data_IF_282437353232
#
_entry.id   IF_282437353232
#
_cell.length_a   1.000
_cell.length_b   1.000
_cell.length_c   1.000
_cell.angle_alpha   90.00
_cell.angle_beta   90.00
_cell.angle_gamma   90.00
#
_symmetry.space_group_name_H-M   'P 1'
#
loop_
_entity.id
_entity.type
_entity.pdbx_description
1 polymer ?
#
# COMPACT_ATOMS: atom_id res chain seq x y z
N UNK A 1 18.06 32.51 -55.49
CA UNK A 1 18.87 32.03 -54.17
C UNK A 1 17.68 31.75 -53.12
N UNK A 2 17.74 30.57 -51.92
CA UNK A 2 16.95 30.24 -51.24
C UNK A 2 17.24 30.15 -50.31
N UNK A 3 16.57 30.84 -49.25
CA UNK A 3 16.69 30.86 -47.70
C UNK A 3 15.16 30.46 -47.01
N UNK A 4 15.88 29.07 -46.54
CA UNK A 4 15.37 27.68 -45.44
C UNK A 4 15.59 28.43 -44.53
N UNK A 5 14.75 29.08 -43.53
CA UNK A 5 15.19 28.20 -41.60
C UNK A 5 13.99 28.18 -41.27
N UNK A 6 13.13 27.40 -41.45
CA UNK A 6 13.03 26.06 -40.28
C UNK A 6 12.33 26.50 -39.19
N UNK A 7 11.04 25.73 -38.45
CA UNK A 7 10.58 25.49 -37.47
C UNK A 7 11.16 24.53 -37.05
N UNK A 8 11.86 24.51 -35.85
CA UNK A 8 11.55 23.38 -34.63
C UNK A 8 11.36 23.89 -33.36
N UNK A 9 9.60 23.45 -32.96
CA UNK A 9 9.52 23.52 -31.36
C UNK A 9 10.17 22.24 -30.88
N UNK A 10 10.82 22.40 -30.16
CA UNK A 10 11.28 20.93 -28.97
C UNK A 10 12.25 22.09 -27.72
N UNK A 11 11.54 21.30 -26.65
CA UNK A 11 12.60 21.05 -24.97
C UNK A 11 13.43 23.12 -24.67
N UNK A 12 12.03 22.80 -23.59
CA UNK A 12 13.02 22.19 -21.88
C UNK A 12 11.91 22.64 -21.43
N UNK A 13 10.96 22.07 -20.53
CA UNK A 13 10.18 21.63 -19.86
C UNK A 13 10.43 20.43 -19.19
N UNK A 14 11.43 19.74 -19.03
CA UNK A 14 11.32 18.40 -18.05
C UNK A 14 11.85 19.36 -16.70
N UNK A 15 10.61 19.61 -16.56
CA UNK A 15 10.57 19.46 -14.86
C UNK A 15 10.47 17.71 -14.48
N UNK A 16 11.65 16.95 -14.35
CA UNK A 16 11.76 16.15 -13.22
C UNK A 16 10.89 16.20 -11.96
N UNK A 17 9.83 15.39 -11.90
CA UNK A 17 8.75 15.20 -11.11
C UNK A 17 9.88 14.59 -10.05
N UNK A 18 10.46 15.16 -9.31
CA UNK A 18 11.58 14.64 -7.69
C UNK A 18 10.34 13.67 -7.41
N UNK A 19 9.84 12.67 -7.33
CA UNK A 19 9.47 11.70 -6.62
C UNK A 19 10.94 11.27 -6.08
N UNK A 20 10.77 12.21 -4.23
CA UNK A 20 11.17 11.41 -3.23
C UNK A 20 10.82 10.46 -3.23
N UNK A 21 11.83 9.39 -3.60
CA UNK A 21 11.87 7.96 -3.24
C UNK A 21 12.86 8.35 -2.28
N UNK A 22 12.16 8.32 -0.65
CA UNK A 22 12.27 8.14 0.40
C UNK A 22 13.65 7.10 0.46
N UNK A 23 14.83 7.53 0.77
CA UNK A 23 15.85 6.31 0.69
C UNK A 23 16.19 6.23 1.83
N UNK A 24 15.73 4.86 1.37
CA UNK A 24 15.56 3.93 3.30
C UNK A 24 16.54 3.35 2.95
N UNK A 25 17.51 3.89 4.70
CA UNK A 25 18.55 3.09 4.88
C UNK A 25 18.78 1.62 5.13
N UNK A 26 19.05 0.81 4.13
CA UNK A 26 19.07 -1.07 4.74
C UNK A 26 19.72 -1.20 6.23
N UNK A 27 18.76 -1.52 7.07
CA UNK A 27 18.55 -1.58 8.46
C UNK A 27 19.90 -2.66 8.71
N UNK A 28 20.85 -2.31 9.71
CA UNK A 28 20.98 -3.59 10.63
C UNK A 28 20.53 -4.13 11.36
N UNK A 29 20.04 -5.44 10.94
CA UNK A 29 19.07 -6.21 11.71
C UNK A 29 19.68 -7.51 12.74
N UNK A 30 19.23 -7.89 13.78
CA UNK A 30 19.72 -9.31 14.30
C UNK A 30 20.13 -10.37 13.60
N UNK A 31 21.16 -9.88 13.02
CA UNK A 31 21.33 -11.45 12.03
C UNK A 31 20.33 -11.91 10.75
N UNK A 32 19.11 -10.83 10.22
CA UNK A 32 18.59 -11.20 9.53
C UNK A 32 17.00 -11.11 10.15
N UNK A 33 17.59 -11.72 11.36
CA UNK A 33 16.21 -11.72 12.08
C UNK A 33 14.74 -11.30 12.30
N UNK A 34 13.75 -10.92 12.59
CA UNK A 34 12.60 -10.37 12.73
C UNK A 34 11.45 -10.50 13.50
N UNK A 35 10.90 -9.80 13.82
CA UNK A 35 9.19 -10.50 14.87
C UNK A 35 8.23 -11.51 13.80
N UNK A 36 8.12 -12.91 13.84
CA UNK A 36 7.35 -13.20 13.79
C UNK A 36 6.13 -12.71 13.50
N UNK A 37 5.34 -12.66 12.11
CA UNK A 37 4.16 -12.21 12.29
C UNK A 37 3.95 -10.45 12.02
N UNK A 38 5.68 -10.17 12.45
CA UNK A 38 5.78 -8.18 11.80
C UNK A 38 5.19 -7.12 12.26
N UNK A 39 5.53 -5.97 11.96
CA UNK A 39 4.99 -5.24 13.01
C UNK A 39 3.41 -3.94 11.77
N UNK A 40 3.01 -3.22 12.18
CA UNK A 40 1.70 -2.48 11.17
C UNK A 40 0.63 -3.57 11.38
N UNK A 41 0.09 -3.46 10.08
CA UNK A 41 -1.39 -4.13 9.96
C UNK A 41 -0.85 -5.88 10.35
N UNK A 42 -0.09 -6.41 10.48
CA UNK A 42 0.31 -7.83 10.43
C UNK A 42 0.53 -8.17 11.60
N UNK A 43 1.38 -7.01 12.67
CA UNK A 43 1.71 -7.00 13.80
C UNK A 43 0.76 -6.69 15.27
N UNK A 44 -0.31 -5.71 14.75
CA UNK A 44 -0.96 -4.66 15.24
C UNK A 44 -1.33 -5.69 16.66
N UNK A 45 -2.18 -7.01 15.93
CA UNK A 45 -3.12 -7.53 16.85
C UNK A 45 -2.56 -9.12 17.74
N UNK A 46 -1.01 -9.16 17.08
CA UNK A 46 -0.42 -10.28 18.03
C UNK A 46 1.07 -9.77 18.37
N UNK A 47 1.65 -8.83 18.18
CA UNK A 47 2.65 -8.32 19.35
C UNK A 47 2.63 -8.21 20.34
N UNK A 48 2.89 -9.48 21.31
CA UNK A 48 3.03 -9.04 22.84
C UNK A 48 4.18 -8.70 23.77
N UNK A 49 4.27 -7.63 24.70
CA UNK A 49 5.54 -7.51 25.45
C UNK A 49 4.98 -7.60 26.68
N UNK A 50 6.69 -7.77 27.59
CA UNK A 50 6.50 -7.49 28.86
C UNK A 50 7.09 -6.06 29.82
N UNK A 51 6.77 -5.36 30.51
CA UNK A 51 7.53 -4.51 31.08
C UNK A 51 7.56 -4.97 32.68
N UNK A 52 8.95 -4.76 32.58
CA UNK A 52 9.58 -5.17 34.04
C UNK A 52 9.19 -4.39 35.31
N UNK A 53 9.36 -4.48 36.59
CA UNK A 53 8.97 -3.68 37.40
C UNK A 53 9.79 -2.69 37.66
N UNK A 54 11.09 -2.67 37.14
CA UNK A 54 11.93 -1.41 36.94
C UNK A 54 11.78 -0.65 35.84
N UNK A 55 10.97 -0.76 35.01
CA UNK A 55 10.51 0.01 33.67
C UNK A 55 9.01 0.44 33.63
N UNK A 56 8.52 0.07 34.94
CA UNK A 56 6.59 0.30 35.27
C UNK A 56 6.39 1.66 35.30
N UNK A 57 7.47 2.95 35.89
CA UNK A 57 7.23 4.05 35.59
C UNK A 57 6.87 4.95 34.42
N UNK A 58 7.57 4.06 33.40
CA UNK A 58 7.71 4.15 31.91
C UNK A 58 6.55 3.74 31.31
N UNK A 59 5.52 2.93 31.78
CA UNK A 59 4.74 2.14 31.13
C UNK A 59 3.90 2.83 29.88
N UNK A 60 3.66 4.12 30.15
CA UNK A 60 3.06 5.20 29.24
C UNK A 60 4.00 5.41 28.17
N UNK A 61 4.96 5.91 28.20
CA UNK A 61 5.64 6.14 27.35
C UNK A 61 6.21 4.68 26.34
N UNK A 62 6.17 3.71 26.98
CA UNK A 62 6.93 2.66 26.31
C UNK A 62 5.21 2.13 25.44
N UNK A 63 4.24 2.08 25.71
CA UNK A 63 2.61 2.08 25.41
C UNK A 63 2.76 2.81 24.39
N UNK A 64 2.96 4.08 23.97
CA UNK A 64 2.50 5.03 23.11
C UNK A 64 3.56 4.45 22.35
N UNK A 65 5.41 4.16 22.52
CA UNK A 65 6.18 4.00 21.36
C UNK A 65 5.96 2.61 20.59
N UNK A 66 5.55 1.29 21.46
CA UNK A 66 4.78 0.12 20.75
C UNK A 66 3.70 0.51 19.51
N UNK A 67 2.63 1.64 20.49
CA UNK A 67 1.75 1.89 19.41
C UNK A 67 2.35 2.41 18.14
N UNK A 68 2.95 3.56 17.69
CA UNK A 68 3.74 3.83 17.17
C UNK A 68 4.15 3.08 15.75
N UNK A 69 5.44 1.79 16.49
CA UNK A 69 6.17 0.90 15.64
C UNK A 69 4.98 -0.16 15.08
N UNK A 70 3.84 -0.34 16.12
CA UNK A 70 3.33 -1.42 15.35
C UNK A 70 2.13 -0.96 14.59
N UNK A 71 1.48 0.57 14.73
CA UNK A 71 0.86 1.08 13.36
C UNK A 71 0.79 1.76 12.66
N UNK A 72 2.61 1.64 12.24
CA UNK A 72 3.36 2.15 11.38
C UNK A 72 2.44 1.47 9.63
N UNK A 73 1.65 1.80 9.10
CA UNK A 73 1.33 1.62 7.74
C UNK A 73 1.39 2.55 6.83
N UNK A 74 2.16 2.36 5.79
CA UNK A 74 2.51 2.93 4.67
C UNK A 74 1.08 2.95 3.95
N UNK A 75 0.69 1.73 4.09
CA UNK A 75 -0.73 1.63 3.37
C UNK A 75 -2.02 1.99 3.83
N UNK A 76 -2.83 2.93 2.81
CA UNK A 76 -4.46 2.99 3.52
C UNK A 76 -5.34 2.55 3.75
N UNK A 77 -5.04 1.08 3.02
CA UNK A 77 -5.93 -0.44 3.04
C UNK A 77 -5.08 -0.93 3.00
N UNK A 78 -5.59 -2.36 3.31
CA UNK A 78 -5.01 -3.67 3.91
C UNK A 78 -5.99 -4.78 3.58
N UNK A 79 -5.95 -5.71 2.24
CA UNK A 79 -7.14 -6.70 2.06
C UNK A 79 -6.67 -7.68 2.81
N UNK A 80 -7.64 -8.62 3.52
CA UNK A 80 -7.47 -10.27 3.73
C UNK A 80 -8.25 -10.88 3.41
N UNK A 81 -8.04 -12.27 2.95
CA UNK A 81 -8.70 -13.17 2.57
C UNK A 81 -9.59 -14.34 3.34
N UNK A 82 -10.51 -14.87 3.40
CA UNK A 82 -11.16 -15.87 3.99
C UNK A 82 -11.90 -16.68 3.34
N UNK A 83 -11.75 -18.44 4.23
CA UNK A 83 -13.01 -19.17 3.71
C UNK A 83 -13.53 -19.53 5.08
N UNK A 84 -15.02 -19.68 5.04
CA UNK A 84 -15.27 -18.65 6.52
C UNK A 84 -15.05 -18.12 7.13
N UNK A 85 -14.43 -18.70 8.21
CA UNK A 85 -13.77 -17.76 9.70
C UNK A 85 -12.42 -17.97 9.48
N UNK A 86 -11.87 -18.57 8.67
CA UNK A 86 -10.74 -19.02 8.53
C UNK A 86 -9.92 -17.98 7.61
N UNK A 87 -8.88 -17.38 7.55
CA UNK A 87 -7.97 -16.12 7.07
C UNK A 87 -7.12 -17.22 6.25
N UNK A 88 -6.69 -16.75 4.51
CA UNK A 88 -6.23 -18.28 3.75
C UNK A 88 -4.94 -17.03 3.40
N UNK A 89 -3.88 -17.43 2.83
CA UNK A 89 -2.82 -17.36 1.85
C UNK A 89 -3.45 -16.89 0.54
N UNK A 90 -3.66 -15.95 -0.19
CA UNK A 90 -4.45 -15.81 -1.56
C UNK A 90 -3.66 -16.18 -2.84
N UNK A 91 -1.64 -16.79 -2.28
CA UNK A 91 -1.31 -16.90 -3.12
C UNK A 91 -1.24 -18.99 -3.13
N UNK A 92 -1.85 -19.36 -2.11
CA UNK A 92 -1.68 -20.92 -2.46
C UNK A 92 -3.35 -21.14 -2.14
N UNK A 93 -4.28 -20.45 -2.00
CA UNK A 93 -6.03 -20.90 -1.59
C UNK A 93 -6.81 -19.79 -2.49
N UNK A 94 -8.01 -20.35 -3.06
CA UNK A 94 -9.28 -19.76 -3.40
C UNK A 94 -9.86 -18.96 -2.14
N UNK A 95 -10.41 -18.11 -2.27
CA UNK A 95 -10.94 -17.84 -0.84
C UNK A 95 -12.83 -17.52 -1.01
N UNK A 96 -13.49 -17.11 -0.10
CA UNK A 96 -14.68 -17.04 -0.31
C UNK A 96 -15.48 -15.40 -0.26
N UNK A 97 -14.49 -14.66 0.63
CA UNK A 97 -14.79 -13.27 0.90
C UNK A 97 -13.41 -12.62 1.25
N UNK A 98 -13.53 -11.21 1.25
CA UNK A 98 -12.49 -10.45 2.11
C UNK A 98 -12.62 -9.47 2.91
N UNK A 99 -11.83 -9.40 3.99
CA UNK A 99 -12.00 -7.91 4.72
C UNK A 99 -10.64 -7.16 4.60
N UNK A 100 -11.55 -6.01 4.61
CA UNK A 100 -10.70 -4.47 3.90
C UNK A 100 -10.70 -3.92 5.75
N UNK A 101 -9.16 -3.81 6.15
CA UNK A 101 -9.17 -2.88 6.89
C UNK A 101 -8.06 -1.27 6.54
N UNK A 102 -9.05 0.13 6.55
CA UNK A 102 -8.84 0.86 6.39
C UNK A 102 -7.76 1.61 7.75
N UNK A 103 -6.75 2.52 7.04
CA UNK A 103 -6.15 2.91 8.03
C UNK A 103 -7.02 4.22 8.80
N UNK A 104 -6.22 4.57 9.92
CA UNK A 104 -6.68 5.76 10.55
C UNK A 104 -6.43 6.74 9.99
N UNK A 105 -5.36 7.28 8.95
CA UNK A 105 -5.10 8.26 8.40
C UNK A 105 -6.04 8.52 6.97
N UNK A 106 -6.55 6.97 6.32
CA UNK A 106 -7.78 7.34 5.18
C UNK A 106 -8.68 8.38 5.25
N UNK A 107 -9.07 8.69 6.30
CA UNK A 107 -10.18 10.23 6.18
C UNK A 107 -9.15 11.29 5.60
N UNK A 108 -8.01 11.31 5.72
CA UNK A 108 -6.97 12.69 5.53
C UNK A 108 -6.64 12.50 3.99
N UNK A 109 -7.20 11.74 3.14
CA UNK A 109 -7.19 11.51 2.22
C UNK A 109 -7.99 12.41 1.60
N UNK A 110 -7.90 13.16 0.29
CA UNK A 110 -8.83 13.72 -0.59
C UNK A 110 -9.92 12.35 -1.35
N UNK A 111 -11.10 12.64 -1.37
CA UNK A 111 -11.69 12.02 -1.63
C UNK A 111 -12.06 11.14 -2.53
N UNK A 112 -11.61 11.85 -4.09
CA UNK A 112 -11.27 10.84 -5.59
C UNK A 112 -9.37 9.60 -4.86
N UNK A 113 -9.00 10.26 -3.69
CA UNK A 113 -7.78 9.50 -3.41
C UNK A 113 -8.29 8.23 -2.59
N UNK A 114 -9.48 8.56 -1.61
CA UNK A 114 -9.83 7.51 -1.18
C UNK A 114 -10.98 6.53 -1.56
N UNK A 115 -11.82 6.99 -2.31
CA UNK A 115 -12.36 6.22 -3.51
C UNK A 115 -11.67 5.23 -4.66
N UNK A 116 -10.53 5.76 -5.08
CA UNK A 116 -8.88 4.97 -5.73
C UNK A 116 -8.46 3.79 -4.79
N UNK A 117 -8.02 4.44 -3.20
CA UNK A 117 -7.96 3.58 -2.07
C UNK A 117 -9.11 1.81 -2.15
N UNK A 118 -10.09 2.33 -1.79
CA UNK A 118 -11.62 1.39 -1.70
C UNK A 118 -11.60 0.27 -3.02
N UNK A 119 -11.47 1.22 -4.07
CA UNK A 119 -11.84 0.10 -5.23
C UNK A 119 -10.23 -0.42 -5.92
N UNK A 120 -8.93 -0.19 -5.18
CA UNK A 120 -8.28 -0.63 -5.35
C UNK A 120 -7.76 -1.99 -4.50
N UNK A 121 -8.69 -1.78 -3.01
CA UNK A 121 -8.71 -2.95 -2.05
C UNK A 121 -9.93 -3.99 -2.09
N UNK A 122 -10.83 -3.35 -2.90
CA UNK A 122 -11.93 -4.17 -3.73
C UNK A 122 -11.05 -5.02 -5.26
N UNK A 123 -10.49 -4.84 -5.70
CA UNK A 123 -9.88 -5.21 -6.63
C UNK A 123 -8.86 -6.40 -6.09
N UNK A 124 -8.10 -6.67 -4.51
CA UNK A 124 -7.74 -7.52 -4.01
C UNK A 124 -8.62 -8.40 -4.06
N UNK A 125 -9.73 -7.95 -3.22
CA UNK A 125 -11.05 -9.04 -2.28
C UNK A 125 -11.45 -9.68 -4.37
N UNK A 126 -11.07 -9.07 -5.33
CA UNK A 126 -11.58 -9.94 -6.19
C UNK A 126 -10.57 -11.11 -7.14
N UNK A 127 -9.28 -10.89 -6.18
CA UNK A 127 -8.30 -11.71 -7.13
C UNK A 127 -6.84 -11.07 -8.01
N UNK A 128 -7.60 -9.67 -8.07
CA UNK A 128 -6.63 -8.85 -8.63
C UNK A 128 -5.09 -9.23 -7.77
N UNK A 129 -3.92 -9.11 -8.11
CA UNK A 129 -2.49 -8.68 -7.34
C UNK A 129 -2.06 -7.02 -7.41
N UNK A 130 -1.19 -7.06 -7.03
CA UNK A 130 -0.70 -5.20 -7.30
C UNK A 130 0.02 -5.48 -8.51
N UNK A 131 0.28 -4.53 -9.38
CA UNK A 131 0.50 -4.49 -10.58
C UNK A 131 1.46 -2.83 -10.95
N UNK A 132 2.47 -3.36 -11.72
CA UNK A 132 3.94 -2.22 -12.09
C UNK A 132 3.38 -1.40 -13.39
N UNK A 133 2.24 -1.71 -13.86
CA UNK A 133 2.11 -0.55 -14.98
C UNK A 133 1.39 0.95 -14.00
N UNK A 134 1.68 2.21 -14.91
CA UNK A 134 1.51 3.23 -13.85
C UNK A 134 0.12 3.93 -14.34
N UNK A 135 -0.75 3.02 -15.21
CA UNK A 135 -1.94 3.64 -15.34
C UNK A 135 -3.09 2.52 -15.38
N UNK A 136 -2.65 2.14 -14.59
CA UNK A 136 -4.05 0.60 -13.55
C UNK A 136 -4.55 1.21 -11.99
N UNK A 137 -5.43 0.74 -12.09
CA UNK A 137 -5.88 0.86 -10.46
C UNK A 137 -5.08 0.46 -9.19
N UNK A 138 -4.65 -0.77 -9.80
CA UNK A 138 -4.00 -2.04 -8.83
C UNK A 138 -2.36 -1.69 -8.40
N UNK A 139 -2.24 -0.18 -8.60
CA UNK A 139 -0.48 0.28 -8.30
C UNK A 139 -0.61 0.15 -7.06
N UNK A 140 0.78 -0.29 -6.21
CA UNK A 140 0.84 -0.58 -5.16
C UNK A 140 0.86 1.12 -4.29
N UNK A 141 1.24 2.07 -5.08
CA UNK A 141 1.13 3.60 -4.73
C UNK A 141 -0.17 4.33 -4.55
N UNK A 142 -1.61 3.77 -4.81
CA UNK A 142 -2.76 4.37 -5.54
C UNK A 142 -3.07 5.72 -4.66
N UNK A 143 -2.67 5.57 -3.29
CA UNK A 143 -3.32 6.46 -2.52
C UNK A 143 -2.74 7.77 -2.67
N UNK A 144 -1.07 7.59 -3.04
CA UNK A 144 -0.14 8.78 -2.84
C UNK A 144 0.21 9.11 -4.20
N UNK A 145 0.04 8.58 -5.32
CA UNK A 145 0.22 8.82 -6.87
C UNK A 145 -0.43 10.16 -7.06
N UNK A 146 0.06 10.41 -8.27
CA UNK A 146 -0.33 11.70 -9.00
C UNK A 146 -1.48 11.30 -10.00
N UNK A 147 -2.09 10.03 -10.17
CA UNK A 147 -2.85 9.66 -11.00
C UNK A 147 -4.36 10.21 -10.08
N UNK A 148 -5.39 10.98 -10.94
CA UNK A 148 -6.77 10.45 -10.76
C UNK A 148 -7.47 9.87 -10.64
N UNK A 149 -6.89 8.42 -11.25
CA UNK A 149 -7.09 6.86 -11.37
C UNK A 149 -8.47 6.78 -10.01
N UNK A 150 -9.78 6.51 -10.25
CA UNK A 150 -10.22 6.26 -8.59
C UNK A 150 -11.18 4.71 -9.32
N UNK A 151 -11.23 4.72 -10.42
CA UNK A 151 -11.86 3.11 -11.14
C UNK A 151 -11.10 2.47 -11.59
N UNK A 152 -11.28 0.86 -11.99
CA UNK A 152 -11.01 0.05 -12.51
C UNK A 152 -10.65 0.43 -13.95
N UNK A 153 -9.55 0.00 -14.62
CA UNK A 153 -8.77 0.55 -15.95
C UNK A 153 -8.82 -0.47 -16.58
N UNK A 154 -8.93 -0.06 -17.85
CA UNK A 154 -8.66 -1.61 -18.84
C UNK A 154 -7.74 -2.65 -18.67
N UNK A 155 -6.80 -2.49 -18.22
CA UNK A 155 -6.00 -3.50 -17.84
C UNK A 155 -6.53 -4.41 -16.37
N UNK A 156 -6.93 -4.17 -15.36
CA UNK A 156 -7.81 -4.29 -14.60
C UNK A 156 -9.23 -5.18 -14.53
N UNK A 157 -10.09 -4.36 -15.45
CA UNK A 157 -11.05 -5.29 -16.18
C UNK A 157 -10.95 -6.15 -16.86
N UNK A 158 -9.57 -6.40 -17.55
CA UNK A 158 -9.16 -7.51 -18.23
C UNK A 158 -8.03 -8.62 -17.52
N UNK A 159 -7.58 -8.25 -16.54
CA UNK A 159 -7.50 -9.39 -15.39
C UNK A 159 -8.99 -9.71 -14.56
N UNK A 160 -9.78 -9.47 -14.01
CA UNK A 160 -11.06 -9.45 -13.61
C UNK A 160 -11.59 -10.47 -14.46
N UNK A 161 -11.91 -10.22 -15.73
CA UNK A 161 -12.50 -10.90 -17.26
C UNK A 161 -11.83 -12.03 -17.32
N UNK A 162 -10.75 -12.14 -16.96
CA UNK A 162 -9.33 -13.38 -17.12
C UNK A 162 -9.98 -14.71 -16.28
N UNK A 163 -9.93 -14.26 -15.13
CA UNK A 163 -10.27 -14.42 -13.76
C UNK A 163 -11.87 -15.64 -13.39
N UNK A 164 -12.75 -14.76 -14.51
CA UNK A 164 -13.84 -14.95 -14.22
C UNK A 164 -15.14 -15.32 -15.17
N UNK A 165 -14.33 -15.18 -16.44
CA UNK A 165 -15.13 -15.61 -17.91
C UNK A 165 -14.15 -16.75 -18.33
#
# INVERSE_FOLDING_TARGET
MRTKKFIVALCFSFFMFMCSVSTVYAYNTYNQHKLTYGVGNYGKDTQHYFITSSASGYASYINTAMSEWVNTTSSMGVTTMYNGSTEVDPFSSNWAWGKIQLDADFSDLSENKRLAVIAHEMGHVMGLAHSDFSNVLMRADIAYNSSSTSRAQTNDLGGINYLYK
#
